data_IF_269772579344
#
_entry.id   IF_269772579344
#
_cell.length_a   1.000
_cell.length_b   1.000
_cell.length_c   1.000
_cell.angle_alpha   90.00
_cell.angle_beta   90.00
_cell.angle_gamma   90.00
#
_symmetry.space_group_name_H-M   'P 1'
#
loop_
_entity.id
_entity.type
_entity.pdbx_description
1 polymer ?
#
# COMPACT_ATOMS: atom_id res chain seq x y z
N UNK A 1 -5.86 26.33 1.39
CA UNK A 1 -4.57 25.73 1.67
C UNK A 1 -3.96 25.78 3.52
N UNK A 2 -3.90 24.69 3.96
CA UNK A 2 -3.05 24.73 5.33
C UNK A 2 -1.52 24.43 4.88
N UNK A 3 -0.62 25.12 5.52
CA UNK A 3 0.62 25.37 6.17
C UNK A 3 0.78 24.42 7.25
N UNK A 4 2.09 23.90 6.72
CA UNK A 4 3.07 23.42 7.95
C UNK A 4 4.43 23.02 7.78
N UNK A 5 5.04 23.29 9.28
CA UNK A 5 6.03 23.88 9.48
C UNK A 5 6.98 22.48 10.42
N UNK A 6 7.95 22.12 9.67
CA UNK A 6 8.60 20.73 9.57
C UNK A 6 10.27 21.06 9.78
N UNK A 7 10.62 20.71 11.28
CA UNK A 7 11.61 20.65 11.87
C UNK A 7 12.72 19.17 10.62
N UNK A 8 13.74 19.09 9.81
CA UNK A 8 14.13 18.02 9.91
C UNK A 8 15.87 18.45 9.67
N UNK A 9 16.67 17.37 9.89
CA UNK A 9 18.02 17.17 10.03
C UNK A 9 18.74 18.00 8.64
N UNK A 10 19.59 18.67 8.61
CA UNK A 10 20.15 19.50 7.03
C UNK A 10 20.68 18.42 6.38
N UNK A 11 21.04 17.66 6.28
CA UNK A 11 21.46 16.41 5.81
C UNK A 11 20.47 15.62 5.24
N UNK A 12 19.09 15.49 5.43
CA UNK A 12 17.71 15.23 4.93
C UNK A 12 17.52 16.05 4.17
N UNK A 13 17.58 17.47 4.45
CA UNK A 13 17.40 18.42 3.62
C UNK A 13 17.79 18.97 2.55
N UNK A 14 19.16 18.41 2.47
CA UNK A 14 20.20 18.74 1.40
C UNK A 14 19.94 17.31 0.32
N UNK A 15 19.49 15.80 0.78
CA UNK A 15 19.31 15.01 -0.21
C UNK A 15 18.04 15.50 -0.75
N UNK A 16 16.74 15.89 0.15
CA UNK A 16 15.63 15.90 -0.27
C UNK A 16 15.54 17.22 -1.56
N UNK A 17 16.54 18.32 -1.14
CA UNK A 17 16.88 19.52 -2.39
C UNK A 17 17.71 18.99 -3.55
N UNK A 18 18.22 17.72 -3.40
CA UNK A 18 18.77 16.92 -4.96
C UNK A 18 17.97 16.39 -5.29
N UNK A 19 17.20 15.40 -5.24
CA UNK A 19 16.26 14.72 -5.32
C UNK A 19 15.19 15.26 -6.31
N UNK A 20 14.35 16.55 -5.63
CA UNK A 20 13.34 17.71 -6.16
C UNK A 20 14.03 18.22 -7.22
N UNK A 21 15.27 18.58 -6.68
CA UNK A 21 15.81 19.02 -8.28
C UNK A 21 15.83 18.22 -9.53
N UNK A 22 16.38 16.68 -9.09
CA UNK A 22 16.46 15.42 -10.28
C UNK A 22 15.30 15.32 -10.97
N UNK A 23 14.38 15.80 -10.20
CA UNK A 23 12.73 15.29 -10.73
C UNK A 23 11.76 16.71 -11.01
N UNK A 24 12.38 17.68 -11.61
CA UNK A 24 12.26 19.24 -11.83
C UNK A 24 10.67 19.36 -10.81
N UNK A 25 11.05 19.51 -9.58
CA UNK A 25 9.78 19.60 -8.47
C UNK A 25 10.66 20.24 -7.88
N UNK A 26 9.77 20.73 -6.55
CA UNK A 26 10.06 21.31 -5.27
C UNK A 26 10.09 20.28 -3.92
N UNK A 27 11.15 20.36 -2.96
CA UNK A 27 10.92 20.17 -1.46
C UNK A 27 9.35 20.16 -0.82
N UNK A 28 8.41 20.88 -0.93
CA UNK A 28 7.17 20.86 -0.25
C UNK A 28 6.10 20.04 -1.48
N UNK A 29 6.44 19.91 -2.82
CA UNK A 29 5.77 19.29 -3.31
C UNK A 29 5.96 17.65 -3.08
N UNK A 30 7.22 17.23 -3.19
CA UNK A 30 7.40 15.74 -2.64
C UNK A 30 6.86 15.69 -1.13
N UNK A 31 6.78 16.33 -0.19
CA UNK A 31 6.43 16.05 0.86
C UNK A 31 4.75 15.81 0.92
N UNK A 32 4.38 16.61 -0.01
CA UNK A 32 2.73 16.32 -0.59
C UNK A 32 2.25 15.21 -0.76
N UNK A 33 3.25 15.16 -2.08
CA UNK A 33 2.84 13.71 -2.97
C UNK A 33 3.06 12.16 -1.61
N UNK A 34 4.04 12.40 -0.94
CA UNK A 34 4.42 11.55 0.03
C UNK A 34 3.41 11.41 1.14
N UNK A 35 2.73 12.75 1.30
CA UNK A 35 1.00 12.35 2.34
C UNK A 35 0.15 12.35 1.33
N UNK A 36 -0.01 12.39 0.57
CA UNK A 36 -1.03 12.13 0.00
C UNK A 36 -0.77 9.91 -0.22
N UNK A 37 0.27 9.88 -0.64
CA UNK A 37 0.30 8.38 -1.17
C UNK A 37 0.59 7.31 0.58
N UNK A 38 0.91 8.54 1.64
CA UNK A 38 0.05 7.79 2.56
C UNK A 38 -0.87 7.40 3.28
N UNK A 39 -1.64 8.41 3.05
CA UNK A 39 -3.11 8.43 3.00
C UNK A 39 -4.06 7.46 2.50
N UNK A 40 -3.56 7.65 0.92
CA UNK A 40 -4.23 6.70 0.31
C UNK A 40 -3.78 4.88 0.45
N UNK A 41 -2.62 4.99 1.53
CA UNK A 41 -2.09 3.43 1.91
C UNK A 41 -2.71 2.68 2.43
N UNK A 42 -3.24 3.82 3.78
CA UNK A 42 -4.41 3.66 4.48
C UNK A 42 -5.63 3.03 4.29
N UNK A 43 -6.24 4.01 2.93
CA UNK A 43 -7.37 3.46 2.70
C UNK A 43 -7.24 2.46 1.85
N UNK A 44 -6.31 1.62 0.71
CA UNK A 44 -5.77 0.52 0.07
C UNK A 44 -6.23 -0.57 1.68
N UNK A 45 -4.92 -0.63 2.62
CA UNK A 45 -5.21 -1.37 3.56
C UNK A 45 -6.63 -1.28 4.35
N UNK A 46 -7.42 -0.82 4.37
CA UNK A 46 -8.50 -1.04 4.37
C UNK A 46 -9.93 -1.48 4.15
N UNK A 47 -9.71 -1.20 2.75
CA UNK A 47 -10.01 -1.34 1.76
C UNK A 47 -10.30 -3.12 1.20
N UNK A 48 -9.23 -3.50 1.20
CA UNK A 48 -8.42 -5.17 1.30
C UNK A 48 -9.04 -5.80 2.16
N UNK A 49 -8.84 -5.60 3.53
CA UNK A 49 -10.23 -5.92 4.60
C UNK A 49 -10.99 -5.97 4.22
N UNK A 50 -11.71 -5.00 3.79
CA UNK A 50 -13.68 -5.05 3.49
C UNK A 50 -13.21 -6.02 2.61
N UNK A 51 -12.73 -6.25 1.47
CA UNK A 51 -12.85 -7.03 0.04
C UNK A 51 -12.77 -8.73 0.94
N UNK A 52 -11.44 -9.01 1.83
CA UNK A 52 -11.42 -10.05 2.00
C UNK A 52 -12.67 -10.63 2.93
N UNK A 53 -12.99 -9.49 4.26
CA UNK A 53 -14.41 -10.25 4.63
C UNK A 53 -15.93 -10.09 4.28
N UNK A 54 -15.74 -9.67 2.79
CA UNK A 54 -16.93 -9.94 1.58
C UNK A 54 -16.57 -11.27 0.98
N UNK A 55 -15.46 -11.57 0.64
CA UNK A 55 -14.70 -12.71 -0.38
C UNK A 55 -15.19 -14.13 0.77
N UNK A 56 -14.85 -13.66 2.36
CA UNK A 56 -14.77 -14.63 3.63
C UNK A 56 -16.27 -15.11 3.40
N UNK A 57 -17.67 -14.29 3.37
CA UNK A 57 -18.54 -14.31 3.98
C UNK A 57 -19.18 -15.01 2.76
N UNK A 58 -18.82 -14.69 1.35
CA UNK A 58 -19.54 -15.97 0.09
C UNK A 58 -18.56 -17.37 0.31
N UNK A 59 -17.75 -17.50 1.37
CA UNK A 59 -17.45 -18.77 1.28
C UNK A 59 -18.57 -19.29 2.37
N UNK A 60 -19.44 -20.03 1.44
CA UNK A 60 -20.29 -20.73 2.55
C UNK A 60 -20.22 -21.88 3.06
N UNK A 61 -19.60 -23.43 2.28
CA UNK A 61 -19.10 -24.44 2.15
C UNK A 61 -17.47 -24.33 2.00
N UNK A 62 -16.74 -24.67 2.57
CA UNK A 62 -15.08 -25.39 2.33
C UNK A 62 -15.09 -26.60 2.83
N UNK A 63 -14.71 -27.70 1.73
CA UNK A 63 -14.12 -28.69 2.09
C UNK A 63 -13.26 -29.31 1.03
N UNK A 64 -12.12 -29.52 2.33
CA UNK A 64 -10.45 -29.70 1.22
C UNK A 64 -11.19 -31.05 0.44
N UNK A 65 -11.71 -31.67 0.74
CA UNK A 65 -11.95 -32.81 -0.24
C UNK A 65 -12.52 -32.60 -1.10
N UNK A 66 -13.29 -31.40 -1.81
CA UNK A 66 -13.61 -31.52 -3.08
C UNK A 66 -12.57 -30.69 -4.20
N UNK A 67 -11.45 -30.53 -3.68
CA UNK A 67 -10.70 -29.79 -4.63
C UNK A 67 -9.20 -30.83 -4.94
N UNK A 68 -8.95 -32.03 -4.63
CA UNK A 68 -8.37 -33.03 -4.95
C UNK A 68 -8.66 -34.51 -4.42
N UNK A 69 -9.31 -35.42 -5.32
CA UNK A 69 -9.42 -36.43 -4.72
C UNK A 69 -7.91 -36.84 -4.46
N UNK A 70 -7.80 -37.95 -3.62
CA UNK A 70 -6.37 -38.70 -3.20
C UNK A 70 -6.43 -39.07 -4.15
N UNK A 71 -6.90 -39.83 -5.90
CA UNK A 71 -6.47 -40.38 -6.75
C UNK A 71 -5.88 -39.63 -7.45
N UNK A 72 -6.63 -38.31 -7.83
CA UNK A 72 -5.58 -37.33 -8.69
C UNK A 72 -4.42 -36.96 -8.29
N UNK A 73 -3.55 -37.21 -6.81
CA UNK A 73 -2.38 -36.28 -6.35
C UNK A 73 -1.51 -37.53 -6.84
N UNK A 74 -1.59 -38.80 -7.16
CA UNK A 74 -1.05 -40.03 -7.51
C UNK A 74 -0.74 -40.18 -9.28
N UNK A 75 -1.61 -40.02 -9.54
CA UNK A 75 -1.79 -39.49 -11.41
C UNK A 75 -0.35 -38.51 -12.12
N UNK A 76 0.29 -38.48 -11.28
CA UNK A 76 1.99 -37.75 -11.49
C UNK A 76 3.01 -38.44 -12.49
#
# INVERSE_FOLDING_TARGET
>A
MKNITIAIEDEVYRRARIRAAQDDTSVSALVRDFLIKLANQEDTAERLKQLQEQTRKKIKKFRAADRLGRTAVHER
#
